data_IF_265293962595
#
_entry.id   IF_265293962595
#
_cell.length_a   1.000
_cell.length_b   1.000
_cell.length_c   1.000
_cell.angle_alpha   90.00
_cell.angle_beta   90.00
_cell.angle_gamma   90.00
#
_symmetry.space_group_name_H-M   'P 1'
#
loop_
_entity.id
_entity.type
_entity.pdbx_description
1 polymer ?
#
# COMPACT_ATOMS: atom_id res chain seq x y z
N UNK A 1 29.25 47.35 46.81
CA UNK A 1 28.08 46.89 46.99
C UNK A 1 28.42 45.49 45.70
N UNK A 2 29.19 44.87 46.29
CA UNK A 2 28.86 43.22 45.80
C UNK A 2 27.85 42.07 46.08
N UNK A 3 27.30 42.04 44.47
CA UNK A 3 26.23 40.68 44.67
C UNK A 3 26.96 39.73 43.75
N UNK A 4 26.63 38.63 44.81
CA UNK A 4 26.66 37.23 44.52
C UNK A 4 25.64 36.27 44.44
N UNK A 5 24.78 36.17 43.46
CA UNK A 5 23.24 35.28 43.30
C UNK A 5 23.49 34.17 42.72
N UNK A 6 22.63 33.10 42.86
CA UNK A 6 22.40 32.54 41.94
C UNK A 6 20.26 32.19 41.77
N UNK A 7 19.95 31.89 40.56
CA UNK A 7 18.69 31.47 40.31
C UNK A 7 18.23 29.99 39.50
N UNK A 8 16.90 30.24 39.40
CA UNK A 8 15.97 28.96 38.98
C UNK A 8 15.08 29.48 38.63
N UNK A 9 14.64 29.12 37.26
CA UNK A 9 12.88 29.25 36.83
C UNK A 9 12.68 27.77 37.31
N UNK A 10 10.71 27.69 37.77
CA UNK A 10 10.62 26.22 37.51
C UNK A 10 8.99 26.76 36.68
N UNK A 11 9.20 26.56 35.22
CA UNK A 11 7.90 25.96 34.55
C UNK A 11 6.70 25.54 34.54
N UNK A 12 5.39 25.62 34.83
CA UNK A 12 4.40 25.14 35.27
C UNK A 12 3.57 24.85 33.82
N UNK A 13 3.62 25.84 32.73
CA UNK A 13 3.07 26.13 31.84
C UNK A 13 4.36 26.83 30.94
N UNK A 14 4.19 26.23 29.49
CA UNK A 14 5.00 26.83 28.39
C UNK A 14 4.97 27.96 28.60
N UNK A 15 3.75 29.29 28.87
CA UNK A 15 3.71 30.07 29.52
C UNK A 15 3.65 30.90 30.69
N UNK A 16 4.01 30.33 31.83
CA UNK A 16 3.52 30.40 33.19
C UNK A 16 4.79 30.16 33.71
N UNK A 17 5.67 30.64 34.78
CA UNK A 17 7.00 29.86 35.70
C UNK A 17 6.81 30.66 37.08
N UNK A 18 7.56 30.36 38.10
CA UNK A 18 7.97 30.92 39.04
C UNK A 18 9.76 31.00 38.91
N UNK A 19 10.02 32.38 39.37
CA UNK A 19 11.48 32.50 39.32
C UNK A 19 11.58 32.69 40.80
N UNK A 20 12.66 31.84 41.06
CA UNK A 20 13.42 31.73 42.60
C UNK A 20 14.86 32.31 42.32
N UNK A 21 14.97 33.35 43.09
CA UNK A 21 16.28 34.05 43.20
C UNK A 21 17.14 34.04 44.79
N UNK A 22 18.14 33.83 44.80
CA UNK A 22 18.80 34.12 46.09
C UNK A 22 20.36 34.63 45.29
N UNK A 23 20.34 35.61 46.74
CA UNK A 23 21.73 36.69 46.23
C UNK A 23 21.68 37.21 47.68
N UNK A 24 23.37 37.01 48.08
CA UNK A 24 24.24 37.51 49.16
C UNK A 24 25.11 38.55 48.77
N UNK A 25 24.39 39.75 49.10
CA UNK A 25 24.69 41.20 49.05
C UNK A 25 25.67 41.48 50.18
N UNK A 26 27.32 41.92 49.44
CA UNK A 26 28.17 42.31 50.66
C UNK A 26 28.23 44.16 50.74
N UNK A 27 28.30 44.80 51.68
CA UNK A 27 28.79 46.21 51.83
C UNK A 27 30.00 46.35 51.80
N UNK A 28 30.36 47.56 51.37
CA UNK A 28 32.08 47.65 51.35
C UNK A 28 32.10 48.61 52.93
N UNK A 29 31.32 49.56 53.38
CA UNK A 29 31.02 50.83 54.13
C UNK A 29 31.33 50.47 55.18
N UNK A 30 31.63 51.09 56.13
CA UNK A 30 31.90 50.93 57.57
C UNK A 30 31.17 50.74 58.36
N UNK A 31 29.72 50.57 58.21
CA UNK A 31 27.90 50.39 58.63
C UNK A 31 27.59 50.01 58.00
N UNK A 32 27.50 49.33 57.09
CA UNK A 32 26.63 47.90 56.29
C UNK A 32 27.04 46.22 56.82
N UNK A 33 25.58 46.27 56.81
CA UNK A 33 25.74 44.96 57.37
C UNK A 33 25.60 43.37 56.17
N UNK A 34 26.21 42.74 56.21
CA UNK A 34 25.79 41.83 54.71
C UNK A 34 24.50 40.87 55.25
N UNK A 35 23.92 41.12 53.88
CA UNK A 35 22.72 40.12 54.03
C UNK A 35 22.51 39.37 52.91
N UNK A 36 21.55 38.30 53.41
CA UNK A 36 21.09 37.42 51.53
C UNK A 36 20.06 38.07 51.40
N UNK A 37 19.51 38.42 50.45
CA UNK A 37 18.37 38.28 49.77
C UNK A 37 17.57 37.12 48.70
N UNK A 38 16.28 36.69 49.29
CA UNK A 38 15.60 35.95 48.11
C UNK A 38 14.67 36.96 47.76
N UNK A 39 14.34 36.20 46.56
CA UNK A 39 12.82 36.40 46.19
C UNK A 39 12.45 35.93 44.90
N UNK A 40 11.13 35.76 45.02
CA UNK A 40 9.78 34.43 44.30
C UNK A 40 9.25 35.67 43.88
N UNK A 41 9.44 35.64 42.38
CA UNK A 41 8.82 36.20 41.16
C UNK A 41 7.53 35.20 39.99
N UNK A 42 6.79 35.94 39.56
CA UNK A 42 6.32 35.23 38.75
C UNK A 42 6.41 35.30 36.73
N UNK A 43 6.97 34.55 36.38
CA UNK A 43 7.60 34.57 34.62
C UNK A 43 6.56 34.58 33.92
N UNK A 44 6.20 35.39 33.52
CA UNK A 44 5.01 35.35 32.23
C UNK A 44 5.62 35.44 30.99
N UNK A 45 5.57 34.49 30.02
CA UNK A 45 6.03 34.20 28.44
C UNK A 45 5.15 35.00 27.82
N UNK A 46 5.08 36.28 26.64
CA UNK A 46 4.45 36.23 25.56
C UNK A 46 5.07 36.53 24.83
N UNK A 47 3.77 36.01 23.51
CA UNK A 47 4.24 35.59 22.41
C UNK A 47 3.90 34.50 21.67
N UNK A 48 3.95 34.26 20.33
CA UNK A 48 3.64 32.98 19.60
C UNK A 48 5.03 32.48 20.48
N UNK A 49 5.01 31.13 20.38
CA UNK A 49 6.45 30.13 20.54
C UNK A 49 6.64 29.84 19.07
N UNK A 50 7.71 28.89 19.16
CA UNK A 50 8.65 29.13 18.31
C UNK A 50 7.59 28.22 17.46
N UNK A 51 7.57 28.43 16.02
CA UNK A 51 6.91 27.69 15.07
C UNK A 51 7.57 27.36 13.83
N UNK A 52 8.37 26.15 13.83
CA UNK A 52 9.12 25.59 12.77
C UNK A 52 9.00 25.85 11.26
N UNK A 53 7.58 25.27 11.23
CA UNK A 53 7.28 25.07 9.11
C UNK A 53 6.05 26.09 9.73
N UNK A 54 5.92 26.89 10.02
CA UNK A 54 4.66 27.84 9.79
C UNK A 54 3.49 27.66 9.88
N UNK A 55 2.88 26.41 10.19
CA UNK A 55 1.46 26.05 10.24
C UNK A 55 0.69 26.64 11.01
N UNK A 56 1.21 27.84 11.96
CA UNK A 56 0.26 28.15 12.87
C UNK A 56 0.21 27.63 14.41
N UNK A 57 0.85 26.33 14.46
CA UNK A 57 0.77 25.93 15.49
C UNK A 57 2.34 25.60 16.40
N UNK A 58 2.22 26.44 17.59
CA UNK A 58 3.29 26.17 18.19
C UNK A 58 4.14 24.84 18.78
N UNK A 59 5.28 24.79 18.26
CA UNK A 59 6.47 23.46 18.59
C UNK A 59 5.88 22.88 19.48
N UNK A 60 5.07 23.15 20.49
CA UNK A 60 5.65 22.66 21.62
C UNK A 60 3.91 22.18 21.87
N UNK A 61 3.01 22.69 20.99
CA UNK A 61 1.15 21.58 20.83
C UNK A 61 1.87 21.01 19.62
N UNK A 62 2.46 20.97 18.73
CA UNK A 62 2.80 20.15 17.19
C UNK A 62 3.45 19.41 17.03
N UNK A 63 3.23 18.45 16.95
CA UNK A 63 3.16 16.78 16.98
C UNK A 63 4.25 16.71 15.89
N UNK A 64 4.15 17.64 15.22
CA UNK A 64 4.95 17.42 13.55
C UNK A 64 6.02 18.56 13.04
N UNK A 65 6.77 19.24 14.42
CA UNK A 65 6.98 20.38 14.34
C UNK A 65 7.75 21.30 13.44
N UNK A 66 8.50 20.24 12.41
CA UNK A 66 9.43 20.07 11.09
C UNK A 66 8.35 20.65 9.94
N UNK A 67 7.61 19.97 10.19
CA UNK A 67 6.50 19.61 9.13
C UNK A 67 4.83 20.30 8.85
N UNK A 68 4.65 21.19 7.90
CA UNK A 68 3.69 21.85 8.74
C UNK A 68 2.21 21.13 7.94
N UNK A 69 0.98 21.18 8.67
CA UNK A 69 0.04 20.10 9.02
C UNK A 69 -1.27 21.11 9.30
N UNK A 70 -2.05 20.20 9.82
CA UNK A 70 -3.70 20.89 10.19
C UNK A 70 -4.17 20.95 11.52
N UNK A 71 -4.55 21.77 12.06
CA UNK A 71 -4.92 22.11 14.28
C UNK A 71 -5.86 20.58 14.16
N UNK A 72 -6.66 19.64 13.41
CA UNK A 72 -7.18 18.51 13.46
C UNK A 72 -6.38 17.19 13.84
N UNK A 73 -5.07 17.16 13.23
CA UNK A 73 -3.90 16.70 13.63
C UNK A 73 -3.04 16.57 14.12
N UNK A 74 -3.28 18.10 15.11
CA UNK A 74 -1.98 18.36 16.12
C UNK A 74 -0.90 18.92 15.45
N UNK A 75 -0.77 19.56 14.22
CA UNK A 75 0.52 19.95 13.56
C UNK A 75 0.63 18.76 12.69
N UNK A 76 0.39 18.03 12.14
CA UNK A 76 0.69 16.39 11.37
C UNK A 76 -0.05 16.93 9.85
N UNK A 77 0.97 16.65 9.21
CA UNK A 77 0.51 16.77 8.17
C UNK A 77 -1.12 15.41 7.61
N UNK A 78 -1.75 15.78 6.70
CA UNK A 78 -2.79 14.57 5.82
C UNK A 78 -2.80 15.07 4.60
N UNK A 79 -1.61 14.40 3.48
CA UNK A 79 -1.75 15.11 2.09
C UNK A 79 -2.61 14.95 1.01
N UNK A 80 -3.46 13.67 1.12
CA UNK A 80 -4.42 13.10 0.17
C UNK A 80 -5.35 13.79 0.84
N UNK A 81 -5.83 14.07 2.17
CA UNK A 81 -6.98 14.25 3.06
C UNK A 81 -8.20 13.13 3.12
N UNK A 82 -7.42 11.91 3.63
CA UNK A 82 -7.88 10.79 3.66
C UNK A 82 -8.66 10.61 5.14
N UNK A 83 -8.49 11.76 6.35
CA UNK A 83 -8.41 11.22 7.59
C UNK A 83 -6.99 10.78 8.44
N UNK A 84 -6.73 10.12 7.42
CA UNK A 84 -5.25 10.00 8.01
C UNK A 84 -4.18 10.36 8.09
N UNK A 85 -3.06 10.63 9.41
CA UNK A 85 -1.74 11.66 8.76
C UNK A 85 -1.05 10.91 8.26
N UNK A 86 -0.12 11.59 7.16
CA UNK A 86 1.14 10.82 6.12
C UNK A 86 2.06 9.99 7.22
N UNK A 87 1.98 10.32 8.16
CA UNK A 87 2.76 9.37 9.03
C UNK A 87 2.51 8.00 9.57
N UNK A 88 0.97 8.08 9.70
CA UNK A 88 0.33 6.56 9.62
C UNK A 88 -0.34 5.85 8.38
N UNK A 89 -0.30 6.72 7.35
CA UNK A 89 -0.97 6.34 6.02
C UNK A 89 0.24 5.22 5.19
N UNK A 90 -0.24 4.69 4.99
CA UNK A 90 0.65 3.47 4.09
C UNK A 90 0.50 3.72 2.48
N UNK A 91 -0.32 4.93 2.22
CA UNK A 91 -0.78 5.90 1.04
C UNK A 91 -0.86 7.12 1.22
N UNK A 92 0.17 7.72 1.43
CA UNK A 92 -0.09 9.44 1.69
C UNK A 92 -0.11 10.16 0.79
N UNK A 93 -0.69 10.01 -0.64
CA UNK A 93 -0.64 10.79 -1.83
C UNK A 93 -1.92 10.20 -2.33
N UNK A 94 -2.91 9.22 -2.30
CA UNK A 94 -3.61 8.64 -2.14
C UNK A 94 -4.60 8.35 -1.58
N UNK A 95 -5.60 8.58 -1.80
CA UNK A 95 -6.50 8.65 -0.42
C UNK A 95 -7.54 8.03 -0.50
N UNK A 96 -7.45 7.05 1.01
CA UNK A 96 -8.08 5.62 0.60
C UNK A 96 -8.82 5.50 2.02
N UNK A 97 -8.95 4.15 2.66
CA UNK A 97 -10.13 3.75 3.67
C UNK A 97 -9.04 3.35 5.05
N UNK A 98 -9.73 3.75 6.22
CA UNK A 98 -8.94 3.51 7.44
C UNK A 98 -8.31 1.46 7.61
N UNK A 99 -9.45 0.80 7.14
CA UNK A 99 -9.28 -0.56 7.14
C UNK A 99 -7.89 -0.98 5.72
N UNK A 100 -7.59 -0.52 5.09
CA UNK A 100 -6.60 -0.64 4.41
C UNK A 100 -5.01 0.27 4.85
N UNK A 101 -5.46 1.18 5.94
CA UNK A 101 -4.33 2.09 6.50
C UNK A 101 -4.09 3.37 5.71
N UNK A 102 -4.79 3.69 4.90
CA UNK A 102 -5.17 5.31 4.04
C UNK A 102 -4.96 4.66 2.80
N UNK A 103 -4.64 3.48 2.34
CA UNK A 103 -4.70 3.14 0.50
C UNK A 103 -6.19 2.78 0.13
N UNK A 104 -6.43 3.39 -1.21
CA UNK A 104 -7.22 3.37 -1.82
C UNK A 104 -7.88 1.79 -2.56
N UNK A 105 -8.84 1.11 -2.47
CA UNK A 105 -9.77 0.15 -2.88
C UNK A 105 -10.24 0.23 -4.30
N UNK A 106 -10.07 0.26 -5.22
CA UNK A 106 -10.40 1.23 -6.10
C UNK A 106 -11.78 0.42 -6.90
N UNK A 107 -11.74 -0.87 -6.89
CA UNK A 107 -12.64 -1.89 -7.55
C UNK A 107 -13.57 -2.57 -6.24
N UNK A 108 -13.64 -2.40 -4.87
CA UNK A 108 -13.69 -2.70 -3.61
C UNK A 108 -14.11 -3.99 -3.49
N UNK A 109 -12.95 -5.05 -3.62
CA UNK A 109 -12.70 -6.53 -3.86
C UNK A 109 -12.43 -7.10 -1.99
N UNK A 110 -11.65 -5.85 -1.58
CA UNK A 110 -11.44 -6.52 -0.13
C UNK A 110 -9.83 -6.13 -0.14
N UNK A 111 -9.28 -5.68 -1.57
CA UNK A 111 -7.73 -5.60 -1.31
C UNK A 111 -7.22 -4.25 -1.43
N UNK A 112 -6.80 -3.94 -0.62
CA UNK A 112 -5.95 -2.10 -1.33
C UNK A 112 -5.57 -2.65 -2.76
N UNK A 113 -5.60 -1.46 -3.51
CA UNK A 113 -4.87 -1.60 -4.66
C UNK A 113 -3.13 -1.57 -4.75
N UNK A 114 -2.72 -1.33 -4.04
CA UNK A 114 -1.33 -1.53 -3.64
C UNK A 114 -0.61 -2.73 -3.30
N UNK A 115 -1.77 -3.94 -3.00
CA UNK A 115 -1.55 -5.37 -2.68
C UNK A 115 -2.25 -6.33 -3.99
N UNK A 116 -3.37 -5.40 -4.54
CA UNK A 116 -3.72 -6.03 -5.74
C UNK A 116 -3.24 -5.77 -7.04
N UNK A 117 -3.41 -7.04 -7.61
CA UNK A 117 -2.78 -7.15 -9.14
C UNK A 117 -3.56 -7.15 -9.96
N UNK A 118 -4.90 -7.17 -9.49
CA UNK A 118 -5.96 -6.74 -10.52
C UNK A 118 -6.87 -5.21 -10.02
N UNK A 119 -6.30 -3.98 -9.93
CA UNK A 119 -6.90 -2.96 -9.06
C UNK A 119 -8.12 -2.47 -9.62
N UNK A 120 -8.36 -3.05 -11.00
CA UNK A 120 -9.87 -2.33 -11.38
C UNK A 120 -10.65 -3.30 -11.80
N UNK A 121 -10.36 -4.46 -11.17
CA UNK A 121 -11.06 -5.48 -11.80
C UNK A 121 -11.36 -6.46 -10.40
N UNK A 122 -12.71 -6.59 -10.24
CA UNK A 122 -13.07 -7.23 -8.74
C UNK A 122 -12.38 -8.63 -8.72
N UNK A 123 -12.07 -9.23 -7.87
CA UNK A 123 -11.57 -10.63 -7.90
C UNK A 123 -11.77 -11.18 -6.37
N UNK A 124 -10.20 -12.10 -6.53
CA UNK A 124 -10.66 -12.96 -5.24
C UNK A 124 -9.05 -13.05 -4.73
N UNK A 125 -9.05 -12.71 -3.21
CA UNK A 125 -8.28 -13.02 -2.63
C UNK A 125 -7.30 -13.63 -2.99
N UNK A 126 -7.63 -14.74 -2.97
CA UNK A 126 -6.87 -16.37 -3.61
C UNK A 126 -6.05 -15.60 -4.72
N UNK A 127 -6.94 -15.27 -5.79
CA UNK A 127 -5.78 -14.58 -6.77
C UNK A 127 -5.41 -13.50 -6.86
N UNK A 128 -5.21 -13.14 -5.44
CA UNK A 128 -4.59 -11.40 -5.06
C UNK A 128 -5.81 -10.84 -6.23
N UNK A 129 -6.42 -10.80 -5.78
CA UNK A 129 -7.60 -9.51 -6.71
C UNK A 129 -7.97 -9.70 -7.94
N UNK A 130 -7.60 -10.83 -8.38
CA UNK A 130 -7.73 -10.85 -9.63
C UNK A 130 -9.08 -11.29 -9.75
N UNK A 131 -9.45 -11.51 -11.29
CA UNK A 131 -11.16 -12.39 -11.42
C UNK A 131 -10.93 -13.54 -11.79
N UNK A 132 -11.52 -14.30 -11.77
CA UNK A 132 -11.82 -16.15 -12.30
C UNK A 132 -12.77 -16.68 -12.60
N UNK A 133 -12.88 -15.86 -14.00
CA UNK A 133 -14.74 -15.99 -14.24
C UNK A 133 -15.46 -16.97 -14.65
N UNK A 134 -14.55 -17.88 -15.17
CA UNK A 134 -15.12 -19.50 -15.64
C UNK A 134 -15.24 -20.24 -14.20
N UNK A 135 -14.38 -20.25 -12.80
CA UNK A 135 -14.32 -20.58 -11.47
C UNK A 135 -13.21 -21.98 -12.07
N UNK A 136 -12.09 -22.16 -12.78
CA UNK A 136 -11.55 -23.44 -13.03
C UNK A 136 -9.80 -23.23 -12.36
N UNK A 137 -9.74 -22.28 -11.45
CA UNK A 137 -9.27 -22.05 -10.85
C UNK A 137 -7.51 -21.23 -10.84
N UNK A 138 -7.55 -20.42 -12.29
CA UNK A 138 -6.58 -20.05 -12.92
C UNK A 138 -7.27 -18.70 -13.18
N UNK A 139 -6.54 -17.68 -12.53
CA UNK A 139 -7.26 -15.90 -12.08
C UNK A 139 -7.22 -15.24 -14.31
N UNK A 140 -8.35 -14.71 -14.64
CA UNK A 140 -8.72 -14.52 -16.34
C UNK A 140 -6.98 -14.12 -16.94
N UNK A 141 -5.90 -13.07 -15.45
CA UNK A 141 -4.66 -12.74 -16.46
C UNK A 141 -3.80 -14.01 -16.78
N UNK A 142 -4.01 -14.88 -16.06
CA UNK A 142 -3.00 -15.96 -16.30
C UNK A 142 -3.31 -16.96 -17.21
N UNK A 143 -4.70 -17.19 -17.43
CA UNK A 143 -5.76 -18.30 -18.05
C UNK A 143 -5.88 -17.51 -20.03
N UNK A 144 -5.59 -19.06 -20.29
CA UNK A 144 -5.83 -18.48 -22.12
C UNK A 144 -6.93 -18.80 -22.87
N UNK A 145 -8.07 -19.19 -21.85
CA UNK A 145 -9.25 -19.05 -22.24
C UNK A 145 -10.69 -18.98 -21.15
N UNK A 146 -10.33 -17.73 -20.70
CA UNK A 146 -10.80 -17.23 -19.20
C UNK A 146 -12.68 -17.43 -19.50
N UNK A 147 -13.37 -18.06 -19.91
CA UNK A 147 -14.35 -18.38 -20.30
C UNK A 147 -14.89 -19.56 -20.28
N UNK A 148 -14.08 -20.50 -20.22
CA UNK A 148 -14.14 -21.73 -20.44
C UNK A 148 -13.42 -22.75 -20.30
N UNK A 149 -13.46 -23.05 -18.47
CA UNK A 149 -13.15 -24.26 -18.01
C UNK A 149 -11.78 -25.19 -18.52
N UNK A 150 -11.06 -24.94 -17.44
CA UNK A 150 -10.00 -25.83 -18.44
C UNK A 150 -9.19 -26.56 -17.49
N UNK A 151 -8.05 -27.20 -17.79
CA UNK A 151 -6.90 -27.75 -16.56
C UNK A 151 -5.73 -26.62 -17.05
N UNK A 152 -5.18 -26.72 -15.88
CA UNK A 152 -4.19 -25.79 -15.62
C UNK A 152 -3.13 -26.20 -16.72
N UNK A 153 -2.83 -27.43 -16.71
CA UNK A 153 -1.52 -27.90 -18.19
C UNK A 153 -1.74 -27.17 -19.25
N UNK A 154 -2.77 -26.71 -19.56
CA UNK A 154 -3.16 -26.57 -20.41
C UNK A 154 -3.57 -24.96 -20.70
N UNK A 155 -3.37 -24.71 -19.21
CA UNK A 155 -3.48 -23.05 -18.97
C UNK A 155 -4.91 -22.22 -19.00
N UNK A 156 -5.54 -23.24 -18.63
CA UNK A 156 -6.77 -22.52 -18.40
C UNK A 156 -7.55 -23.21 -19.27
N UNK A 157 -7.05 -23.91 -20.23
CA UNK A 157 -7.87 -24.37 -21.44
C UNK A 157 -8.21 -25.70 -21.50
N UNK A 158 -9.58 -25.76 -21.93
CA UNK A 158 -10.17 -27.17 -22.10
C UNK A 158 -9.50 -28.09 -22.87
N UNK A 159 -9.69 -29.51 -23.06
CA UNK A 159 -9.56 -30.44 -24.19
C UNK A 159 -10.90 -31.45 -23.96
N UNK A 160 -11.38 -31.29 -25.01
CA UNK A 160 -12.46 -31.52 -25.21
C UNK A 160 -12.84 -33.10 -25.29
N UNK A 161 -12.16 -33.78 -26.13
CA UNK A 161 -11.27 -35.00 -26.46
C UNK A 161 -11.01 -36.10 -25.82
N UNK A 162 -9.78 -35.06 -25.33
CA UNK A 162 -8.87 -35.99 -24.11
C UNK A 162 -7.73 -36.01 -24.49
N UNK A 163 -7.26 -35.57 -26.42
CA UNK A 163 -6.31 -36.31 -26.54
C UNK A 163 -4.64 -35.98 -26.09
N UNK A 164 -5.17 -34.64 -25.11
CA UNK A 164 -3.42 -34.02 -24.60
C UNK A 164 -3.64 -33.14 -25.38
N UNK A 165 -3.96 -32.41 -26.10
CA UNK A 165 -4.38 -30.84 -26.70
C UNK A 165 -5.18 -30.06 -26.45
N UNK A 166 -5.12 -29.05 -26.50
CA UNK A 166 -6.17 -28.05 -25.69
C UNK A 166 -7.12 -27.36 -26.81
N UNK A 167 -8.48 -27.52 -27.15
CA UNK A 167 -9.26 -27.33 -28.47
C UNK A 167 -8.99 -25.48 -28.94
N UNK A 168 -8.06 -24.87 -27.80
CA UNK A 168 -7.21 -23.72 -28.62
C UNK A 168 -6.76 -23.94 -30.06
N UNK A 169 -5.91 -24.76 -29.43
CA UNK A 169 -4.53 -25.40 -30.31
C UNK A 169 -4.69 -26.61 -31.32
N UNK A 170 -6.14 -27.60 -30.84
CA UNK A 170 -7.01 -28.28 -31.80
C UNK A 170 -7.97 -28.53 -32.99
N UNK A 171 -6.96 -28.69 -33.95
CA UNK A 171 -7.77 -28.81 -35.22
C UNK A 171 -8.94 -29.47 -35.56
N UNK A 172 -9.32 -30.53 -34.16
CA UNK A 172 -10.35 -31.47 -34.48
C UNK A 172 -10.50 -31.74 -33.10
N UNK A 173 -11.16 -30.48 -32.19
CA UNK A 173 -11.44 -30.55 -30.73
C UNK A 173 -12.33 -31.63 -30.13
N UNK A 174 -12.97 -32.62 -31.20
CA UNK A 174 -13.75 -33.22 -30.37
C UNK A 174 -13.97 -34.75 -31.01
N UNK A 175 -12.38 -35.08 -31.44
CA UNK A 175 -12.04 -36.31 -32.19
C UNK A 175 -10.91 -36.37 -32.00
N UNK A 176 -9.84 -37.27 -30.71
CA UNK A 176 -8.77 -37.76 -30.16
C UNK A 176 -8.02 -38.16 -31.67
N UNK A 177 -6.91 -37.10 -31.65
CA UNK A 177 -5.93 -37.08 -32.74
C UNK A 177 -4.48 -37.42 -32.07
N UNK A 178 -3.56 -37.08 -32.99
CA UNK A 178 -2.30 -36.74 -32.58
C UNK A 178 -1.71 -35.72 -33.11
N UNK A 179 -0.72 -34.80 -31.86
CA UNK A 179 -0.45 -33.70 -31.88
C UNK A 179 1.02 -33.60 -33.17
N UNK A 180 1.60 -34.07 -33.82
CA UNK A 180 1.86 -33.88 -35.62
C UNK A 180 0.63 -33.79 -36.48
N UNK A 181 -0.63 -33.78 -36.08
CA UNK A 181 -1.81 -33.70 -37.19
C UNK A 181 -2.53 -32.27 -36.61
N UNK A 182 -1.97 -31.89 -35.50
CA UNK A 182 -2.58 -30.59 -34.83
C UNK A 182 -3.38 -31.38 -34.19
N UNK A 183 -3.66 -32.57 -33.53
CA UNK A 183 -5.11 -33.32 -32.47
C UNK A 183 -5.79 -33.71 -33.57
N UNK A 184 -5.84 -34.18 -35.19
CA UNK A 184 -6.61 -34.55 -35.71
C UNK A 184 -5.93 -36.30 -35.74
N UNK A 185 -7.25 -37.20 -35.89
CA UNK A 185 -6.76 -38.30 -36.17
C UNK A 185 -6.04 -38.84 -37.43
N UNK A 186 -5.78 -39.90 -37.47
CA UNK A 186 -5.32 -40.69 -38.61
C UNK A 186 -5.64 -42.29 -38.98
N UNK A 187 -6.84 -42.28 -39.06
CA UNK A 187 -7.82 -43.54 -38.75
C UNK A 187 -6.65 -45.08 -39.65
N UNK A 188 -6.32 -44.89 -40.48
CA UNK A 188 -5.61 -45.70 -41.23
C UNK A 188 -3.97 -45.70 -41.08
N UNK A 189 -3.75 -44.77 -40.64
CA UNK A 189 -1.84 -44.87 -40.41
C UNK A 189 -1.25 -44.81 -41.41
N UNK A 190 -1.68 -43.95 -42.31
CA UNK A 190 -1.07 -43.60 -43.26
C UNK A 190 0.03 -42.57 -43.65
N UNK A 191 -0.44 -41.70 -42.60
CA UNK A 191 0.41 -40.10 -42.59
C UNK A 191 -0.30 -38.88 -43.12
N UNK A 192 -1.30 -39.53 -43.08
CA UNK A 192 -2.20 -37.99 -43.59
C UNK A 192 -3.50 -37.67 -42.66
N UNK A 193 -3.78 -37.03 -41.91
CA UNK A 193 -5.22 -36.94 -41.23
C UNK A 193 -6.44 -36.87 -41.59
N UNK A 194 -7.00 -37.35 -40.99
CA UNK A 194 -9.03 -37.94 -42.08
C UNK A 194 -8.80 -36.74 -42.56
N UNK A 195 -9.06 -35.49 -41.86
CA UNK A 195 -9.50 -34.21 -42.13
C UNK A 195 -9.16 -33.82 -43.81
N UNK A 196 -7.94 -34.33 -44.17
CA UNK A 196 -7.08 -34.15 -45.54
C UNK A 196 -6.83 -35.43 -46.03
N UNK A 197 -7.67 -36.25 -45.86
CA UNK A 197 -7.53 -37.55 -45.96
C UNK A 197 -8.91 -37.70 -46.98
N UNK A 198 -8.40 -38.30 -48.71
CA UNK A 198 -9.59 -39.03 -49.44
C UNK A 198 -10.22 -39.60 -48.95
N UNK A 199 -9.72 -40.48 -48.82
CA UNK A 199 -9.90 -42.08 -48.34
C UNK A 199 -9.55 -42.68 -46.90
N UNK A 200 -10.12 -41.50 -45.68
CA UNK A 200 -9.46 -41.68 -44.46
C UNK A 200 -9.73 -43.22 -43.55
N UNK A 201 -9.91 -44.31 -44.56
CA UNK A 201 -10.37 -45.64 -43.96
C UNK A 201 -9.58 -46.62 -45.01
N UNK A 202 -8.99 -46.02 -45.85
CA UNK A 202 -7.78 -46.88 -46.86
C UNK A 202 -6.56 -46.40 -47.11
N UNK A 203 -5.59 -47.05 -46.58
CA UNK A 203 -4.27 -47.02 -46.19
C UNK A 203 -3.37 -46.70 -48.00
N UNK A 204 -3.44 -45.46 -47.74
CA UNK A 204 -3.27 -44.89 -49.14
C UNK A 204 -1.53 -44.49 -49.32
N UNK A 205 -0.67 -43.97 -50.35
CA UNK A 205 0.41 -43.24 -50.52
C UNK A 205 0.12 -41.84 -50.32
N UNK A 206 0.70 -41.23 -49.44
CA UNK A 206 0.87 -39.66 -49.42
C UNK A 206 1.12 -38.66 -50.64
N UNK A 207 1.47 -39.27 -51.60
CA UNK A 207 1.91 -39.07 -53.08
C UNK A 207 0.05 -38.71 -53.72
N UNK A 208 -0.78 -39.64 -53.15
CA UNK A 208 -2.23 -39.35 -53.80
C UNK A 208 -2.95 -38.56 -53.19
N UNK A 209 -2.26 -37.83 -52.96
CA UNK A 209 -3.63 -36.77 -52.09
C UNK A 209 -4.96 -36.32 -52.46
#
# INVERSE_FOLDING_TARGET
>A
EGKLGIGADLWVTPLFGFNFQSAYVRQFNDSGFDYAHHSIGMVIRFGKGADNDGDGIPNWEDNCPDKAGIPLFQGCPDTDNDGITDALDACPTDAGLPLFNGCPDSDSDGLADKDDSCPTEKGLVAFNGCPDTDADGIADKDDRCPQDKGAAEFKGCPDSDGDGIADLDDACKNEKGLAKFGGCPDSDGDGIADKDDRCPKERGEAALK
#
